data_IF_179903461789
#
_entry.id   IF_179903461789
#
_cell.length_a   1.000
_cell.length_b   1.000
_cell.length_c   1.000
_cell.angle_alpha   90.00
_cell.angle_beta   90.00
_cell.angle_gamma   90.00
#
_symmetry.space_group_name_H-M   'P 1'
#
loop_
_entity.id
_entity.type
_entity.pdbx_description
1 polymer ?
#
# COMPACT_ATOMS: atom_id res chain seq x y z
N UNK A 1 5.52 -18.84 -3.55
CA UNK A 1 5.75 -17.95 -2.16
C UNK A 1 6.75 -16.18 -2.53
N UNK A 2 7.74 -16.72 -3.05
CA UNK A 2 8.28 -15.27 -4.00
C UNK A 2 7.77 -14.26 -4.68
N UNK A 3 6.69 -14.41 -5.47
CA UNK A 3 5.60 -13.99 -6.27
C UNK A 3 4.65 -12.97 -5.20
N UNK A 4 4.23 -14.11 -4.11
CA UNK A 4 3.40 -13.34 -2.93
C UNK A 4 3.84 -12.27 -2.59
N UNK A 5 4.89 -12.10 -2.06
CA UNK A 5 5.45 -11.54 -1.60
C UNK A 5 6.12 -10.08 -2.39
N UNK A 6 6.40 -10.59 -3.77
CA UNK A 6 6.49 -9.25 -4.47
C UNK A 6 5.30 -8.33 -4.60
N UNK A 7 4.43 -9.51 -4.82
CA UNK A 7 2.97 -8.31 -5.40
C UNK A 7 2.62 -7.29 -3.87
N UNK A 8 2.79 -7.82 -2.82
CA UNK A 8 2.28 -7.66 -1.45
C UNK A 8 3.16 -6.23 -1.53
N UNK A 9 4.87 -6.40 -1.82
CA UNK A 9 5.18 -5.33 -1.59
C UNK A 9 4.93 -4.23 -2.62
N UNK A 10 4.30 -4.90 -3.65
CA UNK A 10 4.36 -3.12 -4.67
C UNK A 10 2.80 -3.00 -4.24
N UNK A 11 2.34 -3.66 -3.76
CA UNK A 11 0.76 -2.84 -3.09
C UNK A 11 1.03 -2.24 -2.49
N UNK A 12 1.63 -2.77 -1.25
CA UNK A 12 1.85 -1.82 0.19
C UNK A 12 2.77 -0.32 -0.56
N UNK A 13 3.89 0.05 -1.35
CA UNK A 13 4.61 0.91 -2.16
C UNK A 13 3.10 1.76 -2.83
N UNK A 14 2.75 1.22 -3.28
CA UNK A 14 1.60 2.00 -4.36
C UNK A 14 0.42 2.91 -3.64
N UNK A 15 -0.29 2.01 -2.55
CA UNK A 15 -0.89 2.59 -1.38
C UNK A 15 -0.22 3.54 -0.85
N UNK A 16 0.97 3.68 -0.28
CA UNK A 16 1.87 4.30 0.17
C UNK A 16 1.96 5.87 -0.42
N UNK A 17 2.61 5.36 -1.74
CA UNK A 17 2.12 6.88 -2.30
C UNK A 17 1.00 7.98 -3.34
N UNK A 18 0.18 6.43 -3.21
CA UNK A 18 -1.18 7.47 -3.25
C UNK A 18 -1.82 7.61 -1.42
N UNK A 19 -1.81 7.45 -0.50
CA UNK A 19 -1.99 8.14 0.88
C UNK A 19 -1.21 9.37 0.86
N UNK A 20 0.02 9.68 0.42
CA UNK A 20 1.13 10.48 0.44
C UNK A 20 0.40 11.56 -0.45
N UNK A 21 -0.09 11.59 -1.36
CA UNK A 21 -0.50 12.30 -2.86
C UNK A 21 -1.70 13.01 -2.32
N UNK A 22 -2.58 11.91 -1.35
CA UNK A 22 -3.85 12.49 -0.66
C UNK A 22 -3.92 13.40 0.14
N UNK A 23 -3.06 13.71 1.06
CA UNK A 23 -2.25 14.32 1.96
C UNK A 23 -1.73 15.35 1.60
N UNK A 24 -0.89 15.19 0.52
CA UNK A 24 -0.06 16.25 -0.16
C UNK A 24 -1.00 17.39 -0.28
N UNK A 25 -2.04 16.77 -1.59
CA UNK A 25 -3.43 17.74 -2.63
C UNK A 25 -4.02 18.82 -1.19
N UNK A 26 -3.84 18.59 -0.06
CA UNK A 26 -5.11 19.28 0.80
C UNK A 26 -4.57 20.94 0.88
N UNK A 27 -3.64 21.23 0.57
CA UNK A 27 -3.59 22.96 1.34
C UNK A 27 -1.98 23.34 0.24
N UNK A 28 -1.00 22.67 0.28
CA UNK A 28 0.13 23.03 0.27
C UNK A 28 0.69 23.17 -0.97
N UNK A 29 1.42 24.35 -1.81
CA UNK A 29 1.90 24.76 -3.29
C UNK A 29 3.20 24.33 -2.88
N UNK A 30 4.09 24.17 -2.60
CA UNK A 30 5.48 24.07 -2.33
C UNK A 30 5.52 22.79 -1.72
N UNK A 31 6.95 22.31 -2.26
CA UNK A 31 7.21 20.42 -1.93
C UNK A 31 8.18 21.13 -0.50
N UNK A 32 8.18 22.25 0.28
CA UNK A 32 9.12 22.10 1.14
C UNK A 32 7.84 22.69 2.32
N UNK A 33 6.73 23.14 1.78
CA UNK A 33 5.51 23.89 2.72
C UNK A 33 4.61 22.10 3.16
N UNK A 34 5.06 21.30 2.46
CA UNK A 34 4.74 20.06 3.45
C UNK A 34 5.21 19.42 4.21
N UNK A 35 3.71 19.42 5.84
CA UNK A 35 4.59 18.17 6.46
C UNK A 35 4.74 17.30 6.25
N UNK A 36 6.15 16.90 6.05
CA UNK A 36 6.45 15.58 5.71
C UNK A 36 6.58 14.43 7.11
N UNK A 37 6.73 15.30 8.19
CA UNK A 37 6.07 14.30 9.21
C UNK A 37 4.65 13.41 9.36
N UNK A 38 3.51 14.27 8.80
CA UNK A 38 2.08 13.51 8.83
C UNK A 38 2.03 13.03 7.63
N UNK A 39 2.77 13.72 6.50
CA UNK A 39 2.84 12.85 5.23
C UNK A 39 3.32 11.41 5.14
N UNK A 40 4.75 11.07 6.04
CA UNK A 40 4.97 9.98 6.16
C UNK A 40 4.74 9.03 6.89
N UNK A 41 4.01 9.85 8.07
CA UNK A 41 2.89 9.00 8.90
C UNK A 41 1.48 8.19 8.57
N UNK A 42 1.24 9.06 7.55
CA UNK A 42 -0.25 8.29 6.61
C UNK A 42 0.05 7.57 5.68
N UNK A 43 1.46 7.69 4.83
CA UNK A 43 2.00 7.12 4.00
C UNK A 43 2.47 5.66 4.84
N UNK A 44 3.10 5.47 5.64
CA UNK A 44 3.23 4.43 6.40
C UNK A 44 2.43 3.74 6.99
N UNK A 45 1.20 4.89 7.49
CA UNK A 45 0.07 3.59 8.34
C UNK A 45 -0.45 2.68 6.80
N UNK A 46 -0.91 3.40 5.98
CA UNK A 46 -1.42 2.94 4.42
C UNK A 46 -0.54 1.47 4.15
N UNK A 47 0.77 2.12 3.90
CA UNK A 47 1.42 0.54 3.60
C UNK A 47 0.71 -0.79 4.40
N UNK A 48 1.34 -0.10 6.18
CA UNK A 48 0.99 -1.22 7.26
C UNK A 48 -0.63 -2.04 6.95
N UNK A 49 -1.43 -0.97 6.92
CA UNK A 49 -2.87 -1.56 6.59
C UNK A 49 -2.81 -2.41 5.13
N UNK A 50 -2.12 -2.17 4.12
CA UNK A 50 -1.95 -3.30 2.89
C UNK A 50 -1.44 -3.85 2.76
N UNK A 51 -0.70 -4.12 3.75
CA UNK A 51 0.38 -5.39 4.03
C UNK A 51 -0.89 -6.11 4.63
N UNK A 52 -1.45 -6.07 6.25
CA UNK A 52 -2.07 -6.79 6.94
C UNK A 52 -3.39 -7.28 5.85
N UNK A 53 -4.15 -6.32 4.96
CA UNK A 53 -4.63 -7.23 4.06
C UNK A 53 -4.65 -7.34 3.06
N UNK A 54 -3.36 -7.93 2.75
CA UNK A 54 -2.52 -8.93 1.79
C UNK A 54 -2.38 -9.97 2.17
N UNK A 55 -2.07 -9.93 3.88
CA UNK A 55 -1.88 -11.41 4.84
C UNK A 55 -3.38 -11.79 5.19
N UNK A 56 -4.14 -11.48 5.28
CA UNK A 56 -5.72 -11.63 5.31
C UNK A 56 -6.23 -12.29 4.02
N UNK A 57 -6.16 -11.75 2.93
CA UNK A 57 -6.48 -12.27 1.12
C UNK A 57 -5.36 -13.53 0.92
N UNK A 58 -4.17 -13.98 1.32
CA UNK A 58 -3.66 -15.09 1.23
C UNK A 58 -4.01 -16.14 2.21
N UNK A 59 -5.26 -15.89 3.32
CA UNK A 59 -5.63 -16.74 4.40
C UNK A 59 -6.91 -17.40 3.60
N UNK A 60 -7.50 -16.81 2.81
CA UNK A 60 -8.56 -17.04 1.83
C UNK A 60 -8.77 -17.25 0.87
N UNK A 61 -7.76 -17.13 0.36
CA UNK A 61 -7.30 -17.00 -1.28
C UNK A 61 -6.34 -17.77 -1.67
N UNK A 62 -6.03 -17.67 -2.85
CA UNK A 62 -4.77 -18.15 -3.32
C UNK A 62 -3.11 -17.97 -3.07
N UNK A 63 -2.41 -19.37 -2.08
CA UNK A 63 -1.05 -19.19 -1.73
C UNK A 63 0.05 -18.92 -2.31
N UNK A 64 -0.34 -18.49 -3.56
CA UNK A 64 0.36 -17.69 -4.30
C UNK A 64 0.49 -16.34 -5.03
N UNK A 65 -0.31 -15.64 -4.92
CA UNK A 65 -1.17 -14.46 -5.08
C UNK A 65 -2.00 -13.59 -3.83
N UNK A 66 -1.57 -12.21 -3.91
CA UNK A 66 -1.53 -11.27 -3.27
C UNK A 66 -3.40 -11.46 -3.46
N UNK A 67 -3.96 -11.39 -4.24
CA UNK A 67 -5.76 -11.26 -4.56
C UNK A 67 -6.26 -12.20 -4.11
N UNK A 68 -7.87 -11.52 -3.74
CA UNK A 68 -8.86 -12.66 -3.51
C UNK A 68 -9.60 -13.29 -4.66
N UNK A 69 -8.58 -12.90 -5.95
CA UNK A 69 -8.75 -14.13 -7.68
C UNK A 69 -8.03 -14.84 -7.78
N UNK A 70 -7.85 -16.24 -8.13
CA UNK A 70 -7.26 -16.70 -8.43
C UNK A 70 -7.34 -17.17 -9.89
N UNK A 71 -6.04 -16.62 -10.74
CA UNK A 71 -6.20 -17.04 -11.78
C UNK A 71 -6.45 -18.31 -12.92
N UNK A 72 -7.25 -19.08 -12.50
CA UNK A 72 -7.41 -20.54 -13.69
C UNK A 72 -7.30 -19.99 -14.85
N UNK A 73 -5.95 -20.09 -15.22
CA UNK A 73 -5.10 -20.40 -17.01
C UNK A 73 -5.04 -22.33 -16.73
#
# INVERSE_FOLDING_TARGET
MQKWLTDTIERAVRTAAQAALGVVGAGQLGLLDVDWGTTGSVAGLAAVVSVLTSIAAGRTGDPQTAGFVTSRR
#
